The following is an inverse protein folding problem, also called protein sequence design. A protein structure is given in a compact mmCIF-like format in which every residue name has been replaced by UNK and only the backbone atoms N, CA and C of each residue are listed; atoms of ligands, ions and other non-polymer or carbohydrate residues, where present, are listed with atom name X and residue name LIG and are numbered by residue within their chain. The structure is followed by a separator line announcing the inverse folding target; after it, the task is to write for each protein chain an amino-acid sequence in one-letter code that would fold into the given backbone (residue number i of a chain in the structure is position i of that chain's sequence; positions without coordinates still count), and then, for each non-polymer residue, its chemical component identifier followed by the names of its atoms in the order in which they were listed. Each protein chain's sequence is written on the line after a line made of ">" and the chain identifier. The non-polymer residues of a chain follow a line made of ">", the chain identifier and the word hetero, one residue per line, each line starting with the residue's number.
data_IF_556181426080
#
_entry.id   IF_556181426080
#
_cell.length_a   1.000
_cell.length_b   1.000
_cell.length_c   1.000
_cell.angle_alpha   90.00
_cell.angle_beta   90.00
_cell.angle_gamma   90.00
#
_symmetry.space_group_name_H-M   'P 1'
#
loop_
_entity.id
_entity.type
_entity.pdbx_description
1 polymer ?
#
# COMPACT_ATOMS: atom_id res chain seq x y z
N UNK A 1 31.63 19.12 6.11
CA UNK A 1 31.28 20.04 5.51
C UNK A 1 30.70 20.20 4.27
N UNK A 2 29.96 19.20 3.66
CA UNK A 2 29.42 19.10 2.07
C UNK A 2 29.23 20.51 1.44
N UNK A 3 30.38 20.29 0.69
CA UNK A 3 30.43 21.43 -0.35
C UNK A 3 29.00 21.40 -1.07
N UNK A 4 27.61 21.76 -1.13
CA UNK A 4 26.82 21.83 -2.31
C UNK A 4 26.75 22.77 -2.71
N UNK A 5 27.46 22.98 -4.31
CA UNK A 5 27.54 23.74 -5.18
C UNK A 5 25.69 24.54 -4.97
N UNK A 6 26.25 25.89 -4.76
CA UNK A 6 25.16 26.49 -4.83
C UNK A 6 24.33 26.95 -6.23
N UNK A 7 23.69 26.19 -6.40
CA UNK A 7 22.25 26.47 -7.33
C UNK A 7 21.37 27.59 -7.20
N UNK A 8 21.38 28.72 -7.65
CA UNK A 8 20.13 29.56 -7.13
C UNK A 8 19.16 28.84 -8.03
N UNK A 9 17.88 28.11 -7.19
CA UNK A 9 16.33 28.21 -7.81
C UNK A 9 15.72 29.21 -7.88
N UNK A 10 15.83 29.22 -9.23
CA UNK A 10 14.64 30.36 -10.08
C UNK A 10 13.85 30.05 -10.94
N UNK A 11 12.64 30.37 -11.23
CA UNK A 11 11.79 30.24 -10.20
C UNK A 11 11.44 29.53 -9.48
N UNK A 12 10.97 29.73 -7.76
CA UNK A 12 10.73 29.11 -6.75
C UNK A 12 9.24 28.05 -7.47
N UNK A 13 9.36 26.71 -6.86
CA UNK A 13 8.03 25.53 -7.49
C UNK A 13 7.51 25.84 -6.27
N UNK A 14 6.12 26.06 -6.58
CA UNK A 14 4.86 25.88 -5.12
C UNK A 14 4.28 24.60 -5.04
N UNK A 15 4.44 23.60 -4.10
CA UNK A 15 3.84 22.73 -3.81
C UNK A 15 2.71 22.89 -2.67
N UNK A 16 1.24 22.12 -3.49
CA UNK A 16 0.54 22.39 -2.70
C UNK A 16 0.04 21.12 -2.07
N UNK A 17 -0.55 20.48 -0.44
CA UNK A 17 -0.74 19.71 0.32
C UNK A 17 -2.22 19.96 0.78
N UNK A 18 -2.97 19.22 0.55
CA UNK A 18 -4.56 18.95 0.21
C UNK A 18 -4.42 17.64 0.94
N UNK A 19 -5.36 18.20 2.66
CA UNK A 19 -5.58 16.63 3.57
C UNK A 19 -7.18 16.79 3.30
N UNK A 20 -7.71 15.50 2.27
CA UNK A 20 -9.31 15.61 3.01
C UNK A 20 -10.03 14.72 3.85
N UNK A 21 -9.17 14.08 4.89
CA UNK A 21 -9.65 13.34 5.89
C UNK A 21 -8.10 13.15 6.58
N UNK A 22 -8.50 12.33 7.70
CA UNK A 22 -7.36 11.43 8.79
C UNK A 22 -5.92 11.36 8.01
N UNK A 23 -5.05 11.70 8.51
CA UNK A 23 -3.96 10.97 7.88
C UNK A 23 -2.42 10.88 9.29
N UNK A 24 -1.98 9.38 8.75
CA UNK A 24 -0.56 9.40 9.87
C UNK A 24 0.13 10.45 9.72
N UNK A 25 0.83 11.15 11.03
CA UNK A 25 1.26 12.05 10.83
C UNK A 25 3.06 12.12 9.93
N UNK A 26 3.60 10.59 10.24
CA UNK A 26 4.40 10.14 9.40
C UNK A 26 4.87 10.38 7.84
N UNK A 27 3.42 10.52 7.52
CA UNK A 27 3.35 10.53 6.15
C UNK A 27 3.48 12.42 5.67
N UNK A 28 2.52 12.96 6.44
CA UNK A 28 3.10 14.27 6.13
C UNK A 28 4.00 15.05 6.38
N UNK A 29 4.77 14.27 7.16
CA UNK A 29 6.27 14.48 7.85
C UNK A 29 7.39 14.45 7.01
N UNK A 30 7.10 13.17 6.12
CA UNK A 30 7.99 13.04 4.94
C UNK A 30 7.60 13.75 3.72
N UNK A 31 6.88 14.30 3.56
CA UNK A 31 6.35 15.34 2.78
C UNK A 31 7.13 16.95 2.56
N UNK A 32 6.69 16.74 4.15
CA UNK A 32 7.26 18.58 4.19
C UNK A 32 8.98 18.62 4.51
N UNK A 33 9.05 17.43 4.83
CA UNK A 33 10.43 17.59 5.61
C UNK A 33 11.33 17.64 4.24
N UNK A 34 11.02 16.54 3.48
CA UNK A 34 11.86 16.36 2.14
C UNK A 34 12.46 18.18 1.34
N UNK A 35 11.31 18.49 1.08
CA UNK A 35 11.09 19.99 0.87
C UNK A 35 11.76 21.21 1.43
N UNK A 36 11.03 21.05 3.17
CA UNK A 36 11.83 22.36 3.85
C UNK A 36 13.93 21.67 4.05
N UNK A 37 13.88 20.42 3.55
CA UNK A 37 15.63 20.83 3.74
C UNK A 37 16.29 20.43 2.69
N UNK A 38 15.71 19.99 1.77
CA UNK A 38 16.43 20.92 -0.16
C UNK A 38 16.44 22.24 0.17
N UNK A 39 15.28 23.31 0.49
CA UNK A 39 15.59 24.71 1.10
C UNK A 39 16.94 25.04 1.45
N UNK A 40 16.79 24.07 2.69
CA UNK A 40 18.02 24.13 3.96
C UNK A 40 19.31 24.20 3.27
N UNK A 41 19.41 22.58 2.48
CA UNK A 41 20.42 22.37 1.65
C UNK A 41 20.82 23.61 0.40
N UNK A 42 20.27 24.44 -0.33
CA UNK A 42 20.26 25.17 -1.18
C UNK A 42 20.37 26.61 -0.79
N UNK A 43 19.80 26.69 0.66
CA UNK A 43 20.44 27.84 1.28
C UNK A 43 19.66 28.98 0.59
N UNK A 44 18.09 28.53 -0.07
CA UNK A 44 17.46 29.44 -1.14
C UNK A 44 16.20 28.75 -0.40
N UNK A 45 14.82 29.33 -1.04
CA UNK A 45 13.36 28.92 -1.31
C UNK A 45 13.17 28.25 -2.70
N UNK A 46 13.88 27.01 -3.00
CA UNK A 46 13.45 26.46 -4.17
C UNK A 46 12.17 26.18 -4.14
N UNK A 47 11.20 25.63 -3.02
CA UNK A 47 10.32 25.07 -2.42
C UNK A 47 9.12 26.17 -1.65
N UNK A 48 8.50 26.29 -1.80
CA UNK A 48 7.12 27.00 -1.18
C UNK A 48 5.93 26.34 -1.29
N UNK A 49 5.65 25.81 0.30
CA UNK A 49 4.33 24.89 0.22
C UNK A 49 3.83 25.75 0.81
N UNK A 50 2.16 25.25 0.51
CA UNK A 50 1.10 25.60 1.31
C UNK A 50 0.20 24.71 1.53
N UNK A 51 -0.71 24.56 2.11
CA UNK A 51 -2.02 23.85 2.41
C UNK A 51 -3.10 24.49 1.92
N UNK A 52 -3.53 23.34 1.06
CA UNK A 52 -4.95 23.36 0.32
C UNK A 52 -6.00 22.96 0.93
N UNK A 53 -6.59 23.78 1.83
CA UNK A 53 -8.01 23.59 2.28
C UNK A 53 -8.69 25.04 2.41
N UNK A 54 -10.45 24.57 2.30
CA UNK A 54 -11.69 26.17 2.34
C UNK A 54 -11.98 25.70 4.00
N UNK A 55 -11.35 24.63 4.45
CA UNK A 55 -11.99 24.76 6.21
C UNK A 55 -10.68 24.87 7.26
N UNK A 56 -10.39 26.27 7.69
CA UNK A 56 -9.52 26.57 8.79
C UNK A 56 -9.23 26.55 9.75
N UNK A 57 -10.79 25.74 10.24
CA UNK A 57 -11.38 25.36 11.49
C UNK A 57 -11.21 23.75 11.62
N UNK A 58 -11.24 23.06 10.46
CA UNK A 58 -10.69 21.59 10.57
C UNK A 58 -9.29 21.03 11.52
N UNK A 59 -9.93 20.39 12.51
CA UNK A 59 -8.56 19.38 13.20
C UNK A 59 -7.88 19.05 12.67
N UNK A 60 -7.38 18.76 11.50
CA UNK A 60 -6.39 18.45 10.50
C UNK A 60 -6.37 19.54 9.75
N UNK A 61 -6.44 20.35 9.34
CA UNK A 61 -5.96 21.99 8.97
C UNK A 61 -5.09 22.32 10.40
N UNK A 62 -5.74 23.11 11.41
CA UNK A 62 -5.39 23.07 13.03
C UNK A 62 -3.72 22.65 13.29
N UNK A 63 -3.72 21.00 12.98
CA UNK A 63 -2.86 20.44 13.21
C UNK A 63 -1.56 20.36 11.92
N UNK A 64 -1.71 21.07 10.80
CA UNK A 64 -0.91 21.42 9.94
C UNK A 64 -0.35 22.21 9.97
N UNK A 65 -1.09 23.31 10.66
CA UNK A 65 -0.36 24.66 11.35
C UNK A 65 1.41 24.29 12.24
N UNK A 66 1.07 23.25 12.55
CA UNK A 66 2.04 22.37 13.66
C UNK A 66 3.46 22.57 12.73
N UNK A 67 3.34 22.40 11.07
CA UNK A 67 4.23 22.26 10.22
C UNK A 67 4.38 23.50 9.47
N UNK A 68 4.09 24.07 10.03
CA UNK A 68 4.22 26.09 9.55
C UNK A 68 4.19 26.28 8.58
N UNK A 69 2.94 25.37 7.74
CA UNK A 69 2.53 25.29 6.11
C UNK A 69 1.41 26.64 6.65
N UNK A 70 1.36 27.87 5.47
CA UNK A 70 0.54 28.66 5.23
C UNK A 70 -0.44 28.14 4.69
N UNK A 71 -1.72 28.87 4.83
CA UNK A 71 -2.89 28.57 3.58
C UNK A 71 -2.58 28.75 2.37
N UNK A 72 -3.26 28.33 1.25
CA UNK A 72 -2.85 28.72 0.38
C UNK A 72 -3.91 29.94 -0.19
N UNK A 73 -3.16 31.10 -0.79
CA UNK A 73 -4.14 32.57 -0.95
C UNK A 73 -4.28 32.19 -2.69
N UNK A 74 -5.57 32.58 -2.98
CA UNK A 74 -6.50 31.53 -3.92
C UNK A 74 -5.65 32.64 -5.45
N UNK A 75 -4.35 32.93 -5.55
CA UNK A 75 -3.28 34.40 -6.70
C UNK A 75 -3.01 33.44 -6.96
N UNK A 76 -1.79 32.01 -6.05
CA UNK A 76 -0.55 31.59 -6.76
C UNK A 76 -0.63 30.31 -7.32
N UNK A 77 -0.57 30.24 -8.88
CA UNK A 77 0.37 28.97 -9.43
C UNK A 77 0.16 27.40 -8.61
N UNK A 78 0.09 26.23 -8.71
CA UNK A 78 1.03 25.26 -8.01
C UNK A 78 1.38 24.69 -9.07
N UNK A 79 2.61 24.03 -8.76
CA UNK A 79 3.21 23.09 -9.46
C UNK A 79 2.96 21.53 -9.26
N UNK A 80 3.13 21.45 -8.25
CA UNK A 80 2.22 20.25 -8.14
C UNK A 80 1.43 19.96 -6.63
N UNK A 81 0.13 19.08 -6.58
CA UNK A 81 -0.60 18.85 -5.81
C UNK A 81 -0.30 17.69 -4.99
N UNK A 82 -0.23 17.42 -3.73
CA UNK A 82 0.30 15.90 -2.72
C UNK A 82 -1.97 16.08 -1.73
N UNK A 83 -1.86 15.13 -2.28
CA UNK A 83 -3.18 14.38 -1.87
C UNK A 83 -2.85 13.38 -0.77
N UNK A 84 -2.67 13.81 0.47
CA UNK A 84 -2.68 12.54 1.38
C UNK A 84 -3.68 12.52 2.43
N UNK A 85 -4.22 11.10 2.41
CA UNK A 85 -5.69 10.23 3.53
C UNK A 85 -5.21 9.08 3.89
N UNK A 86 -5.55 8.63 4.99
CA UNK A 86 -5.83 7.72 5.69
C UNK A 86 -7.07 7.05 5.68
N UNK A 87 -8.01 7.76 4.87
CA UNK A 87 -9.75 7.02 5.04
C UNK A 87 -10.10 7.55 3.33
N UNK A 88 -11.04 6.32 2.98
CA UNK A 88 -11.35 6.83 1.99
C UNK A 88 -12.64 7.59 1.61
N UNK A 89 -12.64 8.34 0.34
CA UNK A 89 -13.64 9.73 0.11
C UNK A 89 -14.92 8.52 0.47
N UNK A 90 -15.82 9.26 0.52
CA UNK A 90 -17.48 8.58 0.87
C UNK A 90 -18.21 8.39 -0.27
N UNK A 91 -17.71 8.81 -1.59
CA UNK A 91 -18.43 8.30 -2.18
C UNK A 91 -17.35 7.95 -3.77
N UNK A 92 -17.90 7.57 -4.28
CA UNK A 92 -17.21 7.62 -5.71
C UNK A 92 -16.92 8.69 -6.62
N UNK A 93 -18.11 9.80 -6.76
CA UNK A 93 -17.51 11.01 -7.06
C UNK A 93 -18.11 11.80 -6.13
N UNK A 94 -17.05 12.61 -5.89
CA UNK A 94 -17.45 14.25 -5.01
C UNK A 94 -16.57 15.22 -6.05
N UNK A 95 -17.13 16.49 -5.42
CA UNK A 95 -16.45 17.42 -5.21
C UNK A 95 -15.68 18.20 -4.70
N UNK A 96 -14.22 18.12 -5.36
CA UNK A 96 -13.13 18.60 -4.72
C UNK A 96 -13.24 20.14 -4.61
N UNK A 97 -12.34 20.55 -3.84
CA UNK A 97 -12.73 22.04 -3.53
C UNK A 97 -12.33 22.98 -4.94
N UNK A 98 -12.94 24.40 -4.52
CA UNK A 98 -13.22 24.69 -5.81
C UNK A 98 -11.86 25.13 -6.75
N UNK A 99 -11.09 25.49 -6.12
CA UNK A 99 -9.56 26.02 -6.53
C UNK A 99 -8.85 24.99 -7.55
N UNK A 100 -8.91 23.31 -6.49
CA UNK A 100 -8.05 21.86 -6.73
C UNK A 100 -9.04 21.39 -7.94
N UNK A 101 -10.02 22.16 -8.04
CA UNK A 101 -10.78 21.77 -9.44
C UNK A 101 -10.33 22.30 -10.39
N UNK A 102 -9.74 24.06 -10.26
CA UNK A 102 -9.52 24.79 -11.55
C UNK A 102 -8.28 24.08 -11.37
N UNK A 103 -7.28 24.16 -10.91
CA UNK A 103 -5.82 23.68 -11.18
C UNK A 103 -5.97 22.30 -11.89
N UNK A 104 -6.76 21.48 -11.49
CA UNK A 104 -6.93 19.91 -12.31
C UNK A 104 -7.64 20.49 -13.72
N UNK A 105 -8.48 20.91 -13.96
CA UNK A 105 -8.54 21.72 -15.42
C UNK A 105 -7.76 22.21 -16.27
N UNK A 106 -7.06 23.42 -15.91
CA UNK A 106 -5.86 23.96 -16.15
C UNK A 106 -4.64 23.02 -16.96
N UNK A 107 -4.80 21.81 -16.69
CA UNK A 107 -3.81 20.50 -17.27
C UNK A 107 -2.60 20.77 -17.05
N UNK A 108 -2.27 21.78 -16.14
CA UNK A 108 -0.55 21.67 -16.00
C UNK A 108 -0.01 21.28 -14.55
N UNK A 109 -1.03 20.66 -13.77
CA UNK A 109 -0.57 20.42 -12.61
C UNK A 109 -0.05 18.90 -11.73
N UNK A 110 0.89 18.59 -11.89
CA UNK A 110 1.10 17.34 -11.09
C UNK A 110 0.74 16.81 -9.43
N UNK A 111 0.15 15.87 -10.20
CA UNK A 111 -0.64 15.01 -8.97
C UNK A 111 0.09 13.95 -8.10
N UNK A 112 -0.21 14.10 -7.19
CA UNK A 112 0.24 12.93 -6.29
C UNK A 112 -0.25 12.06 -4.83
N UNK A 113 -1.22 11.03 -5.09
CA UNK A 113 -2.05 10.79 -4.52
C UNK A 113 -1.35 9.34 -3.64
N UNK A 114 -1.19 9.65 -2.11
CA UNK A 114 -0.51 9.08 -0.81
C UNK A 114 -1.42 8.19 -0.13
N UNK A 115 -1.26 7.11 -0.08
CA UNK A 115 -2.16 6.54 0.83
C UNK A 115 -3.52 6.09 0.47
N UNK A 116 -4.80 6.60 1.14
CA UNK A 116 -6.30 6.85 0.39
C UNK A 116 -5.96 8.25 -0.33
N UNK A 117 -5.03 8.95 -0.57
CA UNK A 117 -5.40 9.99 -1.51
C UNK A 117 -5.20 9.77 -2.88
N UNK A 118 -4.69 8.64 -3.66
CA UNK A 118 -4.93 8.25 -4.70
C UNK A 118 -6.31 7.91 -5.17
N UNK A 119 -7.11 7.78 -4.23
CA UNK A 119 -8.84 6.86 -4.35
C UNK A 119 -9.05 8.66 -4.32
N UNK A 120 -9.08 9.44 -3.67
CA UNK A 120 -9.81 10.80 -2.99
C UNK A 120 -9.56 11.47 -4.37
N UNK A 121 -8.27 11.43 -5.21
CA UNK A 121 -7.85 12.33 -6.53
C UNK A 121 -8.89 11.47 -7.50
N UNK A 122 -9.10 10.54 -7.82
CA UNK A 122 -9.82 9.54 -8.73
C UNK A 122 -11.26 9.84 -8.59
N UNK A 123 -12.01 10.08 -6.98
CA UNK A 123 -12.99 10.56 -7.12
C UNK A 123 -13.13 11.94 -6.81
N UNK A 124 -12.33 12.65 -7.50
CA UNK A 124 -12.19 14.42 -8.02
C UNK A 124 -12.08 14.07 -9.48
N UNK A 125 -12.06 12.77 -10.30
CA UNK A 125 -12.38 12.81 -11.11
C UNK A 125 -10.60 12.87 -12.09
N UNK A 126 -10.15 13.13 -11.34
CA UNK A 126 -8.30 12.08 -12.06
C UNK A 126 -8.48 10.92 -12.35
N UNK A 127 -7.72 10.84 -13.82
CA UNK A 127 -7.53 9.44 -14.51
C UNK A 127 -6.48 9.05 -13.94
N UNK A 128 -6.30 7.62 -13.79
CA UNK A 128 -4.83 7.03 -14.02
C UNK A 128 -4.89 6.18 -14.84
N UNK A 129 -3.72 6.85 -15.63
CA UNK A 129 -3.29 5.69 -16.62
C UNK A 129 -2.46 4.75 -16.33
N UNK A 130 -1.49 4.41 -15.39
CA UNK A 130 -0.60 3.46 -14.73
C UNK A 130 -1.85 3.00 -13.58
N UNK A 131 -1.34 1.47 -13.51
CA UNK A 131 -2.04 1.16 -12.30
C UNK A 131 -1.86 1.77 -10.78
N UNK A 132 -2.87 1.92 -9.87
CA UNK A 132 -2.89 2.40 -8.82
C UNK A 132 -2.40 2.42 -7.58
N UNK A 133 -1.43 2.81 -6.78
CA UNK A 133 -0.86 2.35 -5.68
C UNK A 133 -1.75 3.10 -4.35
N UNK A 134 -2.26 2.33 -3.59
CA UNK A 134 -2.78 2.78 -2.31
C UNK A 134 -2.69 1.80 -1.18
N UNK A 135 -2.61 1.85 -0.42
CA UNK A 135 -2.20 1.12 1.18
C UNK A 135 -2.91 -0.17 1.21
N UNK A 136 -2.25 -1.65 1.35
CA UNK A 136 -3.14 -2.67 1.00
C UNK A 136 -4.16 -3.10 2.10
N UNK A 137 -4.06 -2.54 3.14
CA UNK A 137 -5.17 -2.45 4.01
C UNK A 137 -6.91 -2.00 3.53
N UNK A 138 -6.89 -1.24 2.66
CA UNK A 138 -7.55 -0.36 1.97
C UNK A 138 -8.21 -1.37 0.55
N UNK A 139 -8.23 -2.04 0.25
CA UNK A 139 -7.56 -2.50 -1.25
C UNK A 139 -8.97 -3.61 -1.16
N UNK A 140 -10.01 -4.21 -0.01
CA UNK A 140 -11.12 -4.96 -0.24
C UNK A 140 -12.11 -4.01 -0.48
N UNK A 141 -12.07 -2.45 0.47
CA UNK A 141 -13.10 -1.65 0.59
C UNK A 141 -12.83 -0.79 -1.07
N UNK A 142 -11.44 -0.80 -1.50
CA UNK A 142 -11.23 0.31 -2.72
C UNK A 142 -11.89 -0.56 -3.92
N UNK A 143 -11.64 -2.15 -3.83
CA UNK A 143 -12.10 -3.21 -4.64
C UNK A 143 -13.88 -3.33 -4.90
N UNK A 144 -14.42 -2.75 -3.86
CA UNK A 144 -16.01 -2.96 -3.83
C UNK A 144 -16.84 -1.68 -4.26
N UNK A 145 -15.92 -0.36 -3.81
CA UNK A 145 -16.26 1.19 -4.16
C UNK A 145 -16.09 1.64 -5.21
N UNK A 146 -14.80 1.13 -5.55
CA UNK A 146 -13.87 1.71 -6.61
C UNK A 146 -14.13 0.81 -7.68
N UNK A 147 -14.57 0.08 -8.26
CA UNK A 147 -14.40 -0.84 -9.32
C UNK A 147 -13.51 -0.66 -10.80
N UNK A 148 -13.37 0.91 -10.60
CA UNK A 148 -12.80 1.30 -11.97
C UNK A 148 -11.26 1.37 -11.80
N UNK A 149 -10.96 1.34 -10.54
CA UNK A 149 -9.58 1.39 -10.33
C UNK A 149 -8.86 0.03 -10.22
N UNK A 150 -7.91 -0.17 -11.17
CA UNK A 150 -6.74 -1.32 -10.85
C UNK A 150 -5.74 -0.76 -10.45
N UNK A 151 -5.35 -1.56 -9.55
CA UNK A 151 -4.79 -1.84 -8.38
C UNK A 151 -3.27 -2.72 -8.59
N UNK A 152 -2.36 -2.29 -7.44
CA UNK A 152 -0.81 -2.51 -8.12
C UNK A 152 -0.39 -3.14 -6.75
N UNK A 153 0.62 -3.48 -6.10
CA UNK A 153 1.11 -4.30 -4.59
C UNK A 153 2.13 -3.32 -4.60
N UNK A 154 2.86 -2.42 -5.52
CA UNK A 154 3.76 -1.31 -5.45
C UNK A 154 3.98 -1.13 -4.46
N UNK A 155 5.09 -0.22 -4.30
CA UNK A 155 5.53 0.88 -3.10
C UNK A 155 4.67 2.29 -3.98
N UNK A 156 5.29 2.44 -5.08
CA UNK A 156 5.01 3.88 -5.37
C UNK A 156 4.97 3.63 -7.12
N UNK A 157 4.02 4.45 -7.99
CA UNK A 157 4.24 4.82 -9.18
C UNK A 157 4.37 5.60 -9.37
N UNK A 158 5.03 6.59 -10.37
CA UNK A 158 5.32 7.88 -10.89
C UNK A 158 5.42 7.93 -12.25
N UNK A 159 3.83 8.49 -13.02
CA UNK A 159 3.43 8.79 -14.37
C UNK A 159 3.65 10.30 -14.70
N UNK A 160 3.64 10.26 -15.46
CA UNK A 160 3.97 12.17 -16.24
C UNK A 160 3.34 13.21 -15.35
N UNK A 161 2.04 12.86 -15.23
CA UNK A 161 1.41 13.99 -14.31
C UNK A 161 1.11 13.79 -13.42
N UNK A 162 0.70 12.04 -12.85
CA UNK A 162 -0.20 11.74 -11.81
C UNK A 162 0.88 10.37 -11.20
N UNK A 163 0.77 10.43 -9.97
CA UNK A 163 1.96 9.50 -9.02
C UNK A 163 0.66 9.34 -7.76
N UNK A 164 1.13 8.19 -7.44
CA UNK A 164 0.58 7.38 -6.22
C UNK A 164 1.53 6.48 -5.72
N UNK A 165 1.10 6.49 -4.35
CA UNK A 165 2.06 5.41 -3.77
C UNK A 165 1.32 4.99 -1.80
N UNK A 166 2.01 3.69 -1.51
CA UNK A 166 1.10 3.35 -0.48
C UNK A 166 1.07 4.02 0.37
N UNK A 167 1.57 4.69 1.27
CA UNK A 167 1.71 6.01 2.58
C UNK A 167 2.81 5.72 3.45
N UNK A 168 2.90 5.77 4.25
CA UNK A 168 3.59 5.31 5.47
C UNK A 168 5.05 5.65 5.58
N UNK A 169 5.74 4.32 5.62
CA UNK A 169 7.84 4.30 5.35
C UNK A 169 7.44 5.17 3.70
N UNK A 170 6.71 4.08 2.44
CA UNK A 170 6.90 4.15 1.32
C UNK A 170 6.89 5.91 0.53
N UNK A 171 6.53 6.43 1.30
CA UNK A 171 6.27 8.00 1.19
C UNK A 171 7.48 8.96 0.91
N UNK A 172 8.68 7.94 1.78
CA UNK A 172 9.87 8.45 1.91
C UNK A 172 10.34 8.47 0.14
N UNK A 173 10.40 7.10 0.04
CA UNK A 173 10.82 6.66 -1.15
C UNK A 173 10.32 7.07 -2.41
N UNK A 174 9.09 7.23 -2.28
CA UNK A 174 8.11 7.88 -3.75
C UNK A 174 8.71 9.40 -3.52
N UNK A 175 8.83 10.17 -2.19
CA UNK A 175 9.50 11.40 -2.91
C UNK A 175 10.48 11.69 -3.25
N UNK A 176 11.66 10.91 -2.53
CA UNK A 176 12.76 10.91 -3.14
C UNK A 176 12.97 10.54 -4.57
N UNK A 177 12.29 9.91 -5.08
CA UNK A 177 12.20 9.31 -6.69
C UNK A 177 11.52 10.03 -7.08
N UNK A 178 10.39 11.02 -6.68
CA UNK A 178 9.90 12.08 -7.67
C UNK A 178 10.58 12.99 -7.77
N UNK A 179 11.39 13.62 -6.69
CA UNK A 179 12.45 14.64 -6.61
C UNK A 179 13.44 14.80 -7.66
N UNK A 180 14.12 13.08 -8.16
CA UNK A 180 15.04 12.77 -9.28
C UNK A 180 14.66 13.45 -10.71
N UNK A 181 13.31 13.49 -10.53
CA UNK A 181 13.31 14.20 -11.74
C UNK A 181 13.18 16.24 -11.80
N UNK A 182 13.43 16.21 -11.05
CA UNK A 182 13.38 18.07 -10.42
C UNK A 182 14.83 18.26 -10.03
N UNK A 183 15.15 17.47 -9.61
CA UNK A 183 16.80 18.04 -8.47
C UNK A 183 18.27 17.30 -9.21
N UNK A 184 19.63 17.72 -8.67
CA UNK A 184 20.57 16.81 -9.37
C UNK A 184 20.64 15.58 -8.66
N UNK A 185 21.43 14.88 -9.17
CA UNK A 185 21.90 13.68 -8.16
C UNK A 185 22.88 14.05 -7.15
N UNK A 186 23.30 14.84 -6.99
CA UNK A 186 24.01 15.48 -5.91
C UNK A 186 23.25 15.91 -4.53
N UNK A 187 22.23 16.94 -5.33
CA UNK A 187 21.46 17.53 -4.46
C UNK A 187 20.43 16.27 -3.51
N UNK A 188 19.82 15.13 -4.48
CA UNK A 188 19.64 13.84 -4.04
C UNK A 188 19.94 13.17 -3.23
N UNK A 189 21.28 12.82 -3.29
CA UNK A 189 21.92 12.16 -2.67
C UNK A 189 22.36 12.92 -1.22
N UNK A 190 22.76 13.98 -1.11
CA UNK A 190 22.51 15.20 0.17
C UNK A 190 21.49 14.71 1.22
N UNK A 191 20.06 15.04 0.69
CA UNK A 191 18.46 14.90 0.75
C UNK A 191 18.68 13.61 1.81
N UNK A 192 19.05 11.86 1.00
CA UNK A 192 19.08 10.81 1.39
C UNK A 192 20.00 10.65 2.68
N UNK A 193 21.04 11.45 2.26
CA UNK A 193 22.01 11.46 4.35
C UNK A 193 21.74 12.14 4.93
N UNK A 194 20.96 13.28 4.64
CA UNK A 194 19.92 13.93 5.62
C UNK A 194 19.09 13.30 6.57
N UNK A 195 18.30 12.78 5.62
CA UNK A 195 16.89 11.55 6.03
C UNK A 195 17.78 10.28 6.99
N UNK A 196 19.04 10.03 6.90
CA UNK A 196 19.38 8.70 6.43
C UNK A 196 18.83 7.72 6.03
N UNK A 197 18.67 7.89 4.63
CA UNK A 197 18.17 6.57 4.12
C UNK A 197 19.83 5.85 3.27
N UNK A 198 19.44 4.44 4.05
CA UNK A 198 20.41 3.86 3.77
C UNK A 198 20.10 2.86 2.20
N UNK A 199 18.63 2.84 1.58
CA UNK A 199 18.47 2.42 0.79
C UNK A 199 17.16 2.93 -0.01
N UNK A 200 16.99 3.56 -0.78
CA UNK A 200 15.90 3.82 -1.64
C UNK A 200 15.41 2.16 -2.17
N UNK A 201 14.30 1.98 -1.75
CA UNK A 201 13.49 1.08 -2.27
C UNK A 201 12.64 1.07 -4.05
N UNK A 202 13.42 0.42 -4.51
CA UNK A 202 12.63 0.04 -6.05
C UNK A 202 11.23 0.31 -6.01
N UNK A 203 10.71 0.89 -6.68
CA UNK A 203 8.89 1.06 -7.31
C UNK A 203 8.26 -0.45 -7.40
N UNK A 204 9.17 -1.31 -7.89
CA UNK A 204 8.61 -3.05 -8.09
C UNK A 204 8.88 -3.66 -6.86
N UNK A 205 9.09 -3.16 -5.67
CA UNK A 205 9.02 -3.08 -4.38
C UNK A 205 7.79 -3.78 -4.40
N UNK A 206 7.45 -4.79 -3.59
CA UNK A 206 6.24 -4.93 -2.94
C UNK A 206 5.93 -3.93 -1.62
N UNK A 207 4.57 -3.76 -1.24
CA UNK A 207 4.19 -3.65 0.01
C UNK A 207 4.24 -4.43 1.35
N UNK A 208 4.30 -4.37 1.93
CA UNK A 208 4.66 -5.79 3.59
C UNK A 208 3.81 -5.56 4.26
N UNK A 209 3.31 -7.29 3.62
CA UNK A 209 2.00 -7.62 4.23
C UNK A 209 2.06 -8.20 5.74
N UNK A 210 1.10 -7.89 6.34
CA UNK A 210 1.40 -8.24 8.26
C UNK A 210 1.76 -9.30 8.33
N UNK A 211 1.77 -10.62 7.50
CA UNK A 211 2.25 -11.98 7.83
C UNK A 211 3.65 -11.86 8.18
N UNK A 212 4.39 -11.35 8.26
CA UNK A 212 5.83 -10.61 7.79
C UNK A 212 6.17 -9.73 9.16
N UNK A 213 6.77 -10.93 10.31
CA UNK A 213 7.60 -10.40 11.12
C UNK A 213 8.49 -9.41 10.84
N UNK A 214 8.86 -8.39 12.26
CA UNK A 214 9.27 -7.06 11.66
C UNK A 214 10.55 -7.85 12.50
N UNK A 215 11.90 -7.88 11.83
CA UNK A 215 13.50 -7.34 12.45
C UNK A 215 13.59 -9.23 12.86
N UNK A 216 13.26 -9.96 12.26
CA UNK A 216 13.93 -11.64 12.43
C UNK A 216 14.87 -11.95 11.01
N UNK A 217 15.98 -12.61 11.22
CA UNK A 217 16.90 -12.83 10.12
C UNK A 217 15.55 -13.85 9.06
N UNK A 218 15.63 -13.87 8.23
CA UNK A 218 14.77 -14.42 7.10
C UNK A 218 13.60 -14.93 7.65
N UNK A 219 12.54 -14.20 7.71
CA UNK A 219 11.18 -14.76 7.32
C UNK A 219 11.30 -15.52 6.06
N UNK A 220 11.85 -16.32 5.14
CA UNK A 220 13.05 -16.47 4.22
C UNK A 220 11.75 -16.47 3.17
N UNK A 221 12.39 -15.68 2.02
CA UNK A 221 10.90 -15.52 0.87
C UNK A 221 10.61 -16.58 0.46
N UNK A 222 11.33 -17.78 0.70
CA UNK A 222 10.91 -19.38 0.45
C UNK A 222 9.75 -19.55 1.01
N UNK A 223 9.40 -19.79 2.43
CA UNK A 223 8.56 -20.32 3.32
C UNK A 223 7.16 -19.17 3.29
N UNK A 224 7.82 -17.54 2.73
CA UNK A 224 6.42 -16.63 2.35
C UNK A 224 5.84 -17.13 0.83
N UNK A 225 6.94 -17.32 0.07
CA UNK A 225 6.33 -18.03 -1.51
C UNK A 225 5.74 -19.30 -1.65
N UNK A 226 5.98 -20.08 -0.60
CA UNK A 226 5.94 -21.38 -0.30
C UNK A 226 4.00 -21.51 0.51
N UNK A 227 3.87 -20.22 1.05
CA UNK A 227 2.62 -20.49 1.61
C UNK A 227 1.70 -19.57 0.50
N UNK A 228 2.10 -18.96 -0.08
CA UNK A 228 1.40 -18.07 -0.94
C UNK A 228 1.14 -19.23 -2.08
N UNK A 229 1.70 -20.16 -2.67
CA UNK A 229 1.54 -21.06 -3.49
C UNK A 229 0.53 -22.30 -3.17
N UNK A 230 0.62 -22.13 -1.65
CA UNK A 230 -0.03 -23.26 -1.15
C UNK A 230 -1.96 -22.08 -0.77
N UNK A 231 -2.17 -21.39 -0.80
CA UNK A 231 -3.29 -20.15 -0.65
C UNK A 231 -3.54 -20.22 -1.82
N UNK A 232 -2.46 -19.93 -3.02
CA UNK A 232 -3.12 -20.19 -4.64
C UNK A 232 -4.00 -21.13 -5.31
N UNK A 233 -3.42 -22.52 -4.76
CA UNK A 233 -4.08 -23.87 -4.99
C UNK A 233 -4.30 -24.64 -3.79
N UNK A 234 -5.25 -23.69 -3.64
CA UNK A 234 -6.58 -25.01 -3.18
C UNK A 234 -7.24 -25.85 -3.39
N UNK A 235 -7.81 -25.42 -4.69
CA UNK A 235 -8.49 -26.64 -5.09
C UNK A 235 -7.99 -27.52 -6.02
N UNK A 236 -6.53 -27.51 -6.21
CA UNK A 236 -5.72 -28.33 -7.31
C UNK A 236 -4.68 -28.56 -6.10
N UNK A 237 -4.27 -29.16 -4.90
CA UNK A 237 -3.11 -29.00 -3.86
C UNK A 237 -1.85 -29.34 -4.81
N UNK A 238 -0.84 -28.45 -4.26
CA UNK A 238 0.13 -28.58 -4.53
C UNK A 238 0.85 -29.69 -3.68
N UNK A 239 1.82 -30.74 -4.16
CA UNK A 239 2.72 -31.81 -3.46
C UNK A 239 3.81 -30.88 -2.47
N UNK A 240 4.30 -31.78 -1.50
CA UNK A 240 5.41 -30.98 -0.60
C UNK A 240 6.67 -30.50 -1.83
N UNK A 241 6.78 -31.89 -2.69
CA UNK A 241 8.02 -31.45 -3.55
C UNK A 241 7.82 -30.65 -5.00
N UNK A 242 6.79 -30.10 -5.40
CA UNK A 242 6.34 -29.69 -6.33
C UNK A 242 6.39 -27.79 -5.88
N UNK A 243 5.86 -27.77 -4.29
CA UNK A 243 6.52 -26.69 -3.50
C UNK A 243 7.63 -26.14 -3.45
N UNK A 244 8.89 -27.22 -3.14
CA UNK A 244 9.84 -26.78 -2.51
C UNK A 244 10.60 -26.63 -4.29
N UNK A 245 10.52 -27.11 -5.30
CA UNK A 245 11.24 -27.21 -6.66
C UNK A 245 10.26 -25.60 -7.01
N UNK A 246 9.19 -25.29 -7.05
CA UNK A 246 8.87 -23.57 -7.27
C UNK A 246 9.56 -23.38 -6.44
N UNK A 247 9.89 -23.13 -5.13
CA UNK A 247 10.67 -22.00 -4.16
C UNK A 247 12.21 -22.22 -4.27
N UNK A 248 12.32 -23.22 -5.04
CA UNK A 248 13.92 -23.51 -5.30
C UNK A 248 14.64 -24.26 -4.41
N UNK A 249 13.92 -24.59 -3.40
CA UNK A 249 14.90 -25.19 -2.27
C UNK A 249 14.75 -26.62 -2.43
N UNK A 250 15.98 -27.57 -1.29
CA UNK A 250 15.18 -29.27 -1.03
C UNK A 250 14.16 -29.12 0.04
N UNK A 251 13.34 -30.31 -0.52
CA UNK A 251 12.09 -30.45 0.68
C UNK A 251 12.68 -30.49 2.18
N UNK A 252 13.89 -31.34 2.56
CA UNK A 252 14.33 -31.11 3.45
C UNK A 252 14.52 -29.44 4.20
N UNK A 253 14.95 -28.49 3.42
CA UNK A 253 14.91 -27.32 4.10
C UNK A 253 13.29 -26.47 3.85
N UNK A 254 12.23 -27.23 2.82
CA UNK A 254 11.30 -26.55 2.97
C UNK A 254 10.42 -26.82 4.34
N UNK A 255 10.87 -28.82 4.68
CA UNK A 255 10.50 -29.04 5.96
C UNK A 255 10.93 -28.18 7.67
N UNK A 256 11.91 -28.13 7.11
CA UNK A 256 12.68 -27.62 8.40
C UNK A 256 12.26 -25.97 8.31
N UNK A 257 12.02 -25.33 7.39
CA UNK A 257 11.70 -23.39 7.58
C UNK A 257 10.36 -24.09 8.28
N UNK A 258 9.70 -24.49 7.83
CA UNK A 258 7.91 -24.81 8.18
C UNK A 258 8.08 -25.67 9.37
N UNK A 259 8.80 -26.17 10.14
CA UNK A 259 9.21 -26.44 11.87
C UNK A 259 9.61 -25.44 12.49
N UNK A 260 10.47 -24.93 11.85
CA UNK A 260 11.15 -23.85 12.17
C UNK A 260 10.60 -22.95 12.74
N UNK A 261 9.31 -21.81 11.74
CA UNK A 261 8.27 -21.13 11.97
C UNK A 261 7.22 -21.63 12.29
N UNK A 262 6.40 -22.44 11.77
CA UNK A 262 5.12 -22.69 11.99
C UNK A 262 4.90 -23.39 13.02
N UNK A 263 6.04 -24.64 13.92
CA UNK A 263 6.04 -25.46 14.40
C UNK A 263 5.42 -26.63 13.54
N UNK A 264 5.05 -26.81 12.57
CA UNK A 264 4.28 -27.55 12.07
C UNK A 264 5.00 -28.15 10.66
N UNK A 265 4.67 -29.35 10.41
CA UNK A 265 5.14 -30.03 8.68
C UNK A 265 4.44 -29.07 7.48
N UNK A 266 5.12 -28.63 6.42
CA UNK A 266 4.32 -28.31 5.11
C UNK A 266 3.26 -28.71 4.57
N UNK A 267 2.91 -30.41 4.64
CA UNK A 267 1.74 -30.90 3.98
C UNK A 267 0.59 -30.40 5.30
N UNK A 268 1.14 -30.79 6.60
CA UNK A 268 -0.41 -30.51 7.87
C UNK A 268 -0.08 -29.28 7.87
N UNK A 269 0.23 -28.10 7.97
CA UNK A 269 0.13 -26.36 7.01
C UNK A 269 -0.92 -26.03 6.06
N UNK A 270 -0.83 -26.93 4.85
CA UNK A 270 -1.89 -26.94 4.01
C UNK A 270 -2.93 -27.49 4.37
N UNK A 271 -3.30 -28.65 4.33
CA UNK A 271 -4.70 -29.10 4.94
C UNK A 271 -5.09 -27.96 6.28
N UNK A 272 -4.38 -27.09 7.11
CA UNK A 272 -4.96 -26.52 8.00
C UNK A 272 -5.44 -25.49 7.10
N UNK A 273 -4.91 -24.29 6.09
CA UNK A 273 -5.32 -23.64 4.95
C UNK A 273 -6.25 -23.95 4.58
N UNK A 274 -6.22 -25.16 4.01
CA UNK A 274 -7.44 -25.83 3.42
C UNK A 274 -8.75 -26.05 3.80
N UNK A 275 -8.55 -26.48 5.02
CA UNK A 275 -9.86 -26.57 5.86
C UNK A 275 -10.31 -25.24 6.48
N UNK A 276 -9.77 -24.25 6.58
CA UNK A 276 -9.97 -22.87 7.18
C UNK A 276 -10.40 -22.36 6.29
N UNK A 277 -10.49 -22.36 4.94
CA UNK A 277 -10.98 -22.09 3.72
C UNK A 277 -12.52 -22.74 3.54
N UNK A 278 -12.39 -24.03 3.86
CA UNK A 278 -13.69 -24.70 3.89
C UNK A 278 -14.47 -24.05 4.63
N UNK A 279 -13.79 -24.24 6.36
CA UNK A 279 -15.35 -23.56 7.18
C UNK A 279 -15.65 -22.22 6.89
N UNK A 280 -14.90 -20.85 6.17
CA UNK A 280 -15.15 -19.87 5.88
C UNK A 280 -16.64 -20.30 4.49
N UNK A 281 -16.59 -21.21 4.22
CA UNK A 281 -17.51 -21.29 2.81
C UNK A 281 -18.67 -22.17 3.05
N UNK A 282 -18.37 -22.77 4.17
CA UNK A 282 -19.50 -23.43 5.08
C UNK A 282 -19.98 -22.48 5.87
N UNK A 283 -19.61 -21.76 6.37
CA UNK A 283 -20.52 -20.58 7.06
C UNK A 283 -21.44 -19.33 5.93
N UNK A 284 -20.69 -19.17 4.82
CA UNK A 284 -20.68 -17.46 4.07
C UNK A 284 -21.81 -18.24 2.99
N UNK A 285 -21.46 -19.70 2.59
CA UNK A 285 -22.51 -20.36 1.25
C UNK A 285 -23.26 -21.13 1.43
N UNK A 286 -23.93 -21.10 0.25
CA UNK A 286 -25.58 -22.28 0.36
C UNK A 286 -25.16 -23.57 -0.30
N UNK A 287 -23.38 -23.59 -0.91
CA UNK A 287 -22.83 -24.91 -1.68
C UNK A 287 -23.05 -26.09 -0.44
N UNK A 288 -23.51 -27.21 -1.50
CA UNK A 288 -23.23 -28.50 -0.45
C UNK A 288 -22.05 -28.58 -0.28
N UNK A 289 -21.70 -29.57 1.20
CA UNK A 289 -20.83 -30.17 2.16
C UNK A 289 -19.31 -31.34 1.25
N UNK A 290 -20.30 -31.95 -0.02
CA UNK A 290 -19.14 -32.06 -1.31
C UNK A 290 -19.03 -31.24 -1.90
N UNK A 291 -19.64 -30.48 -2.44
CA UNK A 291 -19.03 -29.21 -3.17
C UNK A 291 -17.94 -28.74 -2.45
N UNK A 292 -18.26 -28.13 -1.28
CA UNK A 292 -17.05 -27.50 -0.24
C UNK A 292 -15.83 -28.43 -0.46
N UNK A 293 -16.04 -29.48 -0.25
CA UNK A 293 -14.87 -30.52 -0.11
C UNK A 293 -14.11 -30.53 -1.23
N UNK A 294 -14.44 -30.50 -2.70
CA UNK A 294 -14.26 -30.54 -3.67
C UNK A 294 -13.56 -28.94 -3.84
N UNK A 295 -14.20 -27.99 -3.32
CA UNK A 295 -13.50 -26.37 -3.78
C UNK A 295 -12.62 -26.27 -3.36
N UNK A 296 -12.06 -27.24 -1.88
CA UNK A 296 -11.43 -27.41 -1.04
C UNK A 296 -10.24 -28.41 -1.11
N UNK A 297 -10.18 -29.04 -2.65
CA UNK A 297 -9.30 -29.78 -2.95
C UNK A 297 -9.06 -31.65 -2.05
N UNK A 298 -10.29 -31.79 -1.59
CA UNK A 298 -10.67 -32.81 -1.14
C UNK A 298 -10.94 -34.03 -2.38
N UNK A 299 -10.31 -35.17 -2.06
CA UNK A 299 -10.50 -36.06 -2.89
C UNK A 299 -12.30 -37.13 -2.79
N UNK A 300 -13.00 -36.44 -1.57
CA UNK A 300 -14.27 -36.90 -1.35
C UNK A 300 -14.63 -36.75 -0.19
N UNK A 301 -15.87 -36.16 -0.14
CA UNK A 301 -16.70 -36.23 1.01
C UNK A 301 -16.55 -36.58 2.28
N UNK A 302 -16.46 -38.03 2.49
CA UNK A 302 -15.88 -38.79 3.89
C UNK A 302 -14.65 -38.06 4.16
N UNK A 303 -13.60 -38.71 3.10
CA UNK A 303 -12.49 -37.82 3.78
C UNK A 303 -12.61 -36.30 4.29
N UNK A 304 -12.73 -35.21 3.72
CA UNK A 304 -13.46 -34.19 4.49
C UNK A 304 -13.72 -33.62 5.45
N UNK A 305 -14.85 -34.55 5.72
CA UNK A 305 -15.96 -34.59 6.96
C UNK A 305 -14.83 -34.80 7.80
N UNK A 306 -13.78 -35.94 7.59
CA UNK A 306 -13.39 -36.80 8.95
C UNK A 306 -11.87 -35.69 8.92
N UNK A 307 -11.14 -35.23 8.05
CA UNK A 307 -10.32 -34.14 8.55
C UNK A 307 -10.47 -33.04 9.01
N UNK A 308 -11.95 -32.98 8.69
CA UNK A 308 -12.72 -31.07 9.23
C UNK A 308 -12.84 -31.59 10.59
N UNK A 309 -13.61 -32.62 11.07
CA UNK A 309 -14.14 -32.63 12.18
C UNK A 309 -12.61 -32.61 13.31
N UNK A 310 -12.10 -33.40 12.54
CA UNK A 310 -10.51 -34.16 13.65
C UNK A 310 -9.63 -32.28 13.96
N UNK A 311 -9.86 -31.13 12.91
CA UNK A 311 -9.06 -30.11 12.83
C UNK A 311 -10.00 -28.92 14.06
N UNK A 312 -11.47 -29.03 13.83
CA UNK A 312 -12.20 -27.82 14.33
C UNK A 312 -13.26 -28.40 15.35
N UNK A 313 -13.23 -30.10 15.59
CA UNK A 313 -14.02 -31.00 16.81
C UNK A 313 -15.33 -31.01 16.57
N UNK A 314 -16.14 -30.67 15.51
CA UNK A 314 -17.26 -30.57 14.95
C UNK A 314 -17.09 -30.92 13.47
N UNK A 315 -18.57 -31.84 12.66
CA UNK A 315 -18.91 -32.28 11.32
C UNK A 315 -18.99 -30.81 10.24
N UNK A 316 -18.65 -30.69 9.19
CA UNK A 316 -19.10 -29.72 8.52
C UNK A 316 -20.39 -29.45 8.54
N UNK A 317 -21.44 -30.38 8.92
CA UNK A 317 -23.04 -29.98 8.89
C UNK A 317 -23.83 -29.93 10.11
N UNK A 318 -23.11 -29.69 11.53
CA UNK A 318 -23.11 -29.56 12.43
C UNK A 318 -22.93 -27.79 12.21
N UNK A 319 -21.52 -27.57 12.15
CA UNK A 319 -20.80 -26.31 12.22
C UNK A 319 -21.94 -25.75 11.01
N UNK A 320 -22.68 -26.01 10.07
CA UNK A 320 -23.87 -25.25 9.46
C UNK A 320 -24.34 -24.98 10.00
N UNK A 321 -25.63 -26.15 10.96
CA UNK A 321 -26.60 -25.99 11.68
C UNK A 321 -26.44 -24.97 12.80
N UNK A 322 -25.48 -24.41 13.24
CA UNK A 322 -24.70 -23.05 14.03
C UNK A 322 -25.39 -21.84 13.53
N UNK A 323 -25.54 -21.92 12.15
CA UNK A 323 -25.92 -20.88 11.40
C UNK A 323 -27.70 -20.27 11.60
N UNK A 324 -28.44 -21.11 11.75
CA UNK A 324 -29.47 -21.08 12.14
C UNK A 324 -29.83 -20.88 13.99
#
# INVERSE_FOLDING_TARGET
>A
MLKVDTAVCQPSKTIGIHLPADIPFIELSFVVDAFKLLNRLSNDTCYELFLLTSDEQNPHTILCKTFDLPLWEESKPVDSIWVLSATLPPKAHIKSPPFIQHQLNTNQVNVVGVNAGSVWLHAYGVNFQEPVVAHWNLWDDINEKFPALVLTPELYQIGDNVSSGCGQMATSDLIIAWLTNLETQDTINSLADLLCVDRLRHKEEKQRLPSLSLGGEDIQPRLTMAIELMENNIEEPLSTDEIAVLVHISRRQLERLFKRYTGTLPARYYMQIRLKKAKHLVLTTGKSIVQIGLICGFSSGPHFSSSYKAYFGVTPREERAKRL
#
